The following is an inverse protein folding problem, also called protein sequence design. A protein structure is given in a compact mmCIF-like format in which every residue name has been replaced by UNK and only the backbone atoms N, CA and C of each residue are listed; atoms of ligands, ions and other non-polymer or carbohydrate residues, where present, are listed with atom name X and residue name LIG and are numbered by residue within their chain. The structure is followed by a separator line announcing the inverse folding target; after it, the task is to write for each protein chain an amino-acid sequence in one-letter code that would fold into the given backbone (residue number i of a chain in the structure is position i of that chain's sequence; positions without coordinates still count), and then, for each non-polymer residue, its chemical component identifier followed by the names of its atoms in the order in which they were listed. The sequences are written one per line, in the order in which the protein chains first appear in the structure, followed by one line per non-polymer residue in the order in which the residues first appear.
data_IF_689543314462
#
_entry.id   IF_689543314462
#
_cell.length_a   1.000
_cell.length_b   1.000
_cell.length_c   1.000
_cell.angle_alpha   90.00
_cell.angle_beta   90.00
_cell.angle_gamma   90.00
#
_symmetry.space_group_name_H-M   'P 1'
#
loop_
_entity.id
_entity.type
_entity.pdbx_description
1 polymer ?
#
# COMPACT_ATOMS: atom_id res chain seq x y z
N UNK A 1 11.04 -15.80 10.80
CA UNK A 1 9.45 -15.83 10.76
C UNK A 1 8.71 -15.80 12.01
N UNK A 2 7.84 -15.19 12.68
CA UNK A 2 6.85 -15.13 13.70
C UNK A 2 5.60 -15.18 13.40
N UNK A 3 4.77 -15.78 14.34
CA UNK A 3 3.29 -15.01 14.40
C UNK A 3 2.88 -13.99 15.47
N UNK A 4 2.34 -13.08 15.36
CA UNK A 4 2.05 -12.18 15.98
C UNK A 4 0.27 -12.25 16.69
N UNK A 5 -0.11 -12.12 17.45
CA UNK A 5 -1.88 -11.89 17.74
C UNK A 5 -2.37 -10.48 17.98
N UNK A 6 -3.09 -10.34 17.14
CA UNK A 6 -3.86 -8.76 17.19
C UNK A 6 -4.80 -8.96 18.33
N UNK A 7 -5.46 -7.29 18.51
CA UNK A 7 -5.97 -6.86 19.93
C UNK A 7 -7.49 -8.40 20.05
N UNK A 8 -8.31 -8.26 18.38
CA UNK A 8 -9.28 -9.24 18.47
C UNK A 8 -8.69 -10.53 17.97
N UNK A 9 -7.02 -11.49 18.69
CA UNK A 9 -7.27 -12.42 18.47
C UNK A 9 -7.06 -13.50 16.92
N UNK A 10 -7.10 -12.53 15.80
CA UNK A 10 -6.34 -12.72 14.77
C UNK A 10 -4.62 -13.28 14.71
N UNK A 11 -4.45 -14.40 14.05
CA UNK A 11 -2.97 -14.69 14.04
C UNK A 11 -2.25 -13.86 12.99
N UNK A 12 -1.16 -13.20 12.56
CA UNK A 12 -0.85 -12.94 11.40
C UNK A 12 0.89 -13.02 12.03
N UNK A 13 1.07 -13.50 10.08
CA UNK A 13 2.64 -13.87 9.95
C UNK A 13 3.40 -13.19 9.66
N UNK A 14 4.32 -12.72 9.99
CA UNK A 14 5.52 -11.77 10.03
C UNK A 14 6.97 -12.27 9.89
N UNK A 15 7.38 -11.78 8.54
CA UNK A 15 8.93 -12.06 8.39
C UNK A 15 9.54 -10.52 8.56
N UNK A 16 10.66 -10.57 9.26
CA UNK A 16 11.87 -9.72 9.62
C UNK A 16 13.29 -10.35 8.78
N UNK A 17 13.86 -9.21 8.93
CA UNK A 17 15.21 -9.13 7.79
C UNK A 17 16.10 -8.40 7.89
N UNK A 18 17.44 -8.71 8.41
CA UNK A 18 18.26 -7.07 8.43
C UNK A 18 18.44 -6.40 10.12
N UNK A 19 18.83 -5.41 10.33
CA UNK A 19 19.02 -4.67 11.44
C UNK A 19 18.58 -3.44 11.42
N UNK A 20 18.83 -2.05 12.10
CA UNK A 20 18.57 -0.94 12.52
C UNK A 20 17.05 0.27 11.84
N UNK A 21 17.18 1.06 11.40
CA UNK A 21 15.77 2.14 11.55
C UNK A 21 14.56 1.15 10.73
N UNK A 22 13.50 1.01 11.76
CA UNK A 22 12.15 -0.10 11.18
C UNK A 22 11.28 0.22 9.79
N UNK A 23 11.54 -0.59 8.49
CA UNK A 23 10.61 -0.50 7.53
C UNK A 23 9.47 -1.47 7.90
N UNK A 24 8.09 -0.86 7.74
CA UNK A 24 7.32 -1.94 7.42
C UNK A 24 6.61 -2.05 6.16
N UNK A 25 6.32 -3.02 5.78
CA UNK A 25 5.76 -3.58 4.23
C UNK A 25 4.63 -3.78 4.00
N UNK A 26 3.17 -3.05 3.48
CA UNK A 26 1.96 -3.86 3.14
C UNK A 26 1.84 -4.05 2.27
N UNK A 27 1.88 -5.04 1.81
CA UNK A 27 1.22 -5.32 0.54
C UNK A 27 -0.31 -4.94 0.34
N UNK A 28 -0.10 -5.32 -1.12
CA UNK A 28 -1.28 -4.81 -2.34
C UNK A 28 -2.34 -6.08 -2.27
N UNK A 29 -3.65 -6.07 -2.42
CA UNK A 29 -4.71 -7.35 -2.69
C UNK A 29 -4.24 -8.32 -3.38
N UNK A 30 -3.67 -8.31 -4.60
CA UNK A 30 -3.37 -9.07 -5.51
C UNK A 30 -2.23 -10.18 -5.24
N UNK A 31 -1.28 -9.26 -4.16
CA UNK A 31 0.13 -9.72 -3.83
C UNK A 31 -0.14 -10.51 -2.04
N UNK A 32 0.88 -10.86 -1.57
CA UNK A 32 0.61 -11.56 -0.01
C UNK A 32 2.21 -10.86 0.19
N UNK A 33 2.86 -10.82 1.43
CA UNK A 33 4.13 -10.56 2.22
C UNK A 33 5.39 -11.02 1.30
N UNK A 34 5.05 -11.57 0.34
CA UNK A 34 6.63 -12.36 -0.77
C UNK A 34 6.65 -10.70 -1.60
N UNK A 35 5.63 -10.10 -1.50
CA UNK A 35 5.62 -9.57 -2.86
C UNK A 35 6.90 -8.48 -2.70
N UNK A 36 6.96 -8.04 -1.46
CA UNK A 36 8.24 -7.29 -0.87
C UNK A 36 9.35 -7.36 -1.09
N UNK A 37 9.98 -8.90 -1.47
CA UNK A 37 11.14 -9.59 -1.68
C UNK A 37 12.27 -8.77 -2.40
N UNK A 38 12.24 -8.09 -3.46
CA UNK A 38 12.88 -7.19 -4.24
C UNK A 38 13.95 -6.27 -2.93
N UNK A 39 12.44 -5.41 -2.68
CA UNK A 39 12.64 -4.52 -1.28
C UNK A 39 13.69 -4.87 0.52
N UNK A 40 13.33 -6.35 0.73
CA UNK A 40 13.49 -6.82 1.68
C UNK A 40 15.18 -7.04 1.14
N UNK A 41 15.02 -8.00 0.00
CA UNK A 41 17.11 -8.05 -0.22
C UNK A 41 18.06 -6.55 -0.38
N UNK A 42 17.17 -5.53 -0.58
CA UNK A 42 18.00 -4.14 -1.06
C UNK A 42 17.68 -3.90 0.72
N UNK A 43 16.79 -3.30 0.84
CA UNK A 43 17.05 -2.88 2.45
C UNK A 43 17.21 -3.44 3.98
N UNK A 44 17.46 -4.42 3.79
CA UNK A 44 17.60 -5.90 5.31
C UNK A 44 19.07 -5.34 5.20
N UNK A 45 20.13 -4.90 4.63
CA UNK A 45 21.59 -4.38 4.42
C UNK A 45 21.63 -3.69 5.51
N UNK A 46 20.87 -2.48 5.87
CA UNK A 46 20.89 -1.72 6.32
C UNK A 46 19.74 -1.10 7.34
N UNK A 47 18.66 -1.69 7.25
CA UNK A 47 17.15 -1.11 7.93
C UNK A 47 16.71 -3.18 8.82
N UNK A 48 15.96 -2.43 9.58
CA UNK A 48 15.13 -4.00 10.28
C UNK A 48 13.79 -3.70 8.80
N UNK A 49 13.83 -4.74 8.03
CA UNK A 49 12.80 -4.60 7.07
C UNK A 49 11.68 -6.07 8.13
N UNK A 50 10.23 -5.45 7.92
CA UNK A 50 9.57 -6.08 8.34
C UNK A 50 8.42 -6.18 7.26
N UNK A 51 7.45 -7.44 6.67
CA UNK A 51 6.52 -8.01 5.74
C UNK A 51 5.88 -8.78 6.58
N UNK A 52 4.46 -8.73 6.51
CA UNK A 52 3.17 -9.41 7.00
C UNK A 52 2.31 -9.80 6.24
N UNK A 53 1.51 -11.08 6.11
CA UNK A 53 0.42 -11.79 5.75
C UNK A 53 -0.58 -10.41 6.20
N UNK A 54 -1.60 -10.35 5.39
CA UNK A 54 -2.73 -9.25 6.21
C UNK A 54 -3.70 -10.40 6.72
N UNK A 55 -4.30 -10.46 7.16
CA UNK A 55 -5.78 -11.19 7.64
C UNK A 55 -6.66 -11.34 6.27
N UNK A 56 -6.95 -12.77 6.48
CA UNK A 56 -7.41 -13.23 5.27
C UNK A 56 -6.51 -13.88 4.11
N UNK A 57 -5.18 -13.69 4.28
CA UNK A 57 -3.97 -14.18 3.53
C UNK A 57 -3.14 -15.11 4.41
N UNK A 58 -3.22 -16.49 3.74
CA UNK A 58 -2.32 -17.61 4.02
C UNK A 58 -0.89 -16.86 4.48
N UNK A 59 0.05 -17.46 5.37
CA UNK A 59 -0.37 -18.36 6.35
C UNK A 59 -1.38 -17.49 7.50
N UNK A 60 -1.13 -16.46 7.59
CA UNK A 60 -2.49 -15.70 8.70
C UNK A 60 -3.61 -15.94 9.23
N UNK A 61 -3.94 -16.06 9.74
CA UNK A 61 -5.70 -16.43 9.94
C UNK A 61 -6.61 -15.68 8.77
N UNK A 62 -7.65 -16.54 8.40
CA UNK A 62 -8.72 -16.06 7.66
C UNK A 62 -10.24 -16.41 8.22
N UNK A 63 -10.55 -14.76 8.89
CA UNK A 63 -11.42 -14.50 9.75
C UNK A 63 -12.76 -14.81 8.45
N UNK A 64 -13.93 -15.98 9.43
CA UNK A 64 -15.36 -16.33 8.18
C UNK A 64 -15.85 -14.62 8.22
N UNK A 65 -16.16 -14.05 9.38
CA UNK A 65 -17.06 -12.75 8.99
C UNK A 65 -16.20 -11.77 8.47
N UNK A 66 -17.16 -11.24 7.53
CA UNK A 66 -16.75 -10.36 6.64
C UNK A 66 -16.48 -8.71 7.78
N UNK A 67 -17.16 -8.80 8.55
CA UNK A 67 -17.17 -7.54 9.64
C UNK A 67 -15.97 -7.74 10.28
N UNK A 68 -15.13 -8.93 10.58
CA UNK A 68 -13.52 -9.09 10.86
C UNK A 68 -12.17 -7.86 9.68
N UNK A 69 -13.17 -7.84 8.61
CA UNK A 69 -11.97 -6.68 7.48
C UNK A 69 -13.30 -5.56 7.29
N UNK A 70 -11.84 -4.27 7.46
CA UNK A 70 -12.10 -3.44 7.28
C UNK A 70 -11.08 -2.50 7.03
N UNK A 71 -10.91 -1.32 6.55
CA UNK A 71 -9.87 0.13 6.31
C UNK A 71 -8.91 -0.12 7.49
N UNK A 72 -9.87 0.21 8.77
CA UNK A 72 -9.54 0.54 10.06
C UNK A 72 -8.71 -0.60 10.68
N UNK A 73 -9.11 -1.41 10.66
CA UNK A 73 -8.71 -3.24 11.67
C UNK A 73 -7.71 -3.08 10.56
N UNK A 74 -7.24 -3.01 9.13
CA UNK A 74 -6.05 -2.81 8.24
C UNK A 74 -5.04 -2.51 8.80
N UNK A 75 -5.26 -0.87 9.56
CA UNK A 75 -4.33 -0.09 9.87
C UNK A 75 -3.83 -0.30 11.31
N UNK A 76 -4.67 -1.29 12.57
CA UNK A 76 -4.78 -0.77 13.69
C UNK A 76 -4.05 -2.80 13.49
N UNK A 77 -3.97 -3.61 12.53
CA UNK A 77 -3.62 -4.90 12.06
C UNK A 77 -1.86 -4.51 12.23
N UNK A 78 -1.55 -3.43 11.26
CA UNK A 78 -0.17 -2.69 10.96
C UNK A 78 0.65 -1.65 12.62
N UNK A 79 -0.32 -1.58 13.05
CA UNK A 79 -0.15 -0.84 14.70
C UNK A 79 0.57 -2.26 15.39
N UNK A 80 -0.36 -3.74 15.69
CA UNK A 80 -0.42 -4.90 16.45
C UNK A 80 0.80 -5.49 16.13
N UNK A 81 1.24 -5.37 14.64
CA UNK A 81 2.83 -6.20 14.12
C UNK A 81 3.61 -5.57 14.39
N UNK A 82 3.68 -3.68 15.26
CA UNK A 82 4.70 -3.20 15.44
C UNK A 82 4.70 -3.51 17.00
N UNK A 83 3.82 -3.27 17.68
CA UNK A 83 3.72 -3.70 19.39
C UNK A 83 4.32 -4.93 19.52
N UNK A 84 3.74 -5.92 18.65
CA UNK A 84 4.50 -7.11 18.97
C UNK A 84 5.56 -7.17 18.49
N UNK A 85 6.62 -6.85 17.82
CA UNK A 85 8.01 -6.98 17.72
C UNK A 85 8.67 -5.47 18.37
N UNK A 86 8.00 -4.97 19.65
CA UNK A 86 8.68 -3.89 20.18
C UNK A 86 9.42 -2.87 19.18
N UNK A 87 8.44 -2.27 18.43
CA UNK A 87 8.65 -1.33 17.18
C UNK A 87 8.02 0.26 18.02
N UNK A 88 9.03 1.44 18.45
CA UNK A 88 7.89 2.61 18.98
C UNK A 88 7.61 3.11 17.04
N UNK A 89 8.84 3.25 16.19
CA UNK A 89 8.60 4.26 15.30
C UNK A 89 9.02 3.44 14.05
N UNK A 90 8.07 3.32 12.83
CA UNK A 90 8.88 2.67 12.01
C UNK A 90 8.24 3.81 10.50
N UNK A 91 9.46 3.50 9.27
CA UNK A 91 9.00 3.80 8.09
C UNK A 91 7.48 3.16 7.64
N UNK A 92 6.38 3.76 7.37
CA UNK A 92 5.39 2.76 6.77
C UNK A 92 5.30 2.80 4.95
N UNK A 93 5.63 1.71 4.43
CA UNK A 93 5.62 1.30 3.06
C UNK A 93 4.68 0.73 2.48
N UNK A 94 3.57 1.02 1.74
CA UNK A 94 2.32 0.02 1.20
C UNK A 94 2.15 0.55 -0.29
N UNK A 95 1.52 -0.53 -0.96
CA UNK A 95 0.94 -0.37 -2.23
C UNK A 95 -0.33 -0.85 -2.12
N UNK A 96 -1.25 0.23 -3.00
CA UNK A 96 -2.44 -0.33 -3.31
C UNK A 96 -3.42 -0.36 -2.56
N UNK A 97 -3.89 -1.40 -2.04
CA UNK A 97 -4.55 -2.13 -0.58
C UNK A 97 -3.68 -1.31 0.51
N UNK A 98 -2.43 -1.60 0.48
CA UNK A 98 -1.14 -1.41 2.16
C UNK A 98 -1.04 0.30 1.49
N UNK A 99 -1.54 0.62 0.58
CA UNK A 99 -1.26 2.07 0.53
C UNK A 99 -2.52 2.93 0.53
N UNK A 100 -3.55 2.75 1.27
CA UNK A 100 -4.52 3.09 1.43
C UNK A 100 -4.31 3.06 3.30
N UNK A 101 -3.73 1.44 3.92
CA UNK A 101 -3.87 1.36 5.12
C UNK A 101 -2.81 2.07 5.66
N UNK A 102 -1.47 2.77 4.92
CA UNK A 102 -0.93 3.66 5.02
C UNK A 102 -0.69 4.68 5.52
N UNK A 103 -2.37 5.39 4.43
CA UNK A 103 -2.56 6.82 4.57
C UNK A 103 -3.45 6.77 5.52
N UNK A 104 -4.45 5.61 6.31
CA UNK A 104 -5.59 5.30 7.29
C UNK A 104 -4.33 5.43 8.99
N UNK A 105 -3.22 4.68 8.59
CA UNK A 105 -2.30 4.49 9.60
C UNK A 105 -1.91 6.06 9.90
N UNK A 106 -1.07 6.74 8.79
CA UNK A 106 -0.84 8.31 9.36
C UNK A 106 -1.80 8.76 9.61
N UNK A 107 -2.85 9.17 9.18
CA UNK A 107 -4.13 9.76 9.52
C UNK A 107 -4.79 8.92 11.49
N UNK A 108 -4.80 8.02 11.82
CA UNK A 108 -4.96 7.29 13.08
C UNK A 108 -3.86 7.33 14.23
N UNK A 109 -2.59 7.27 13.69
CA UNK A 109 -1.39 6.90 14.76
C UNK A 109 -0.33 7.58 14.16
N UNK A 110 -0.43 8.86 13.85
CA UNK A 110 0.90 9.62 13.24
C UNK A 110 2.56 9.10 14.23
N UNK A 111 1.79 9.32 15.37
CA UNK A 111 3.64 9.33 16.33
C UNK A 111 3.74 8.23 16.20
N UNK A 112 2.84 7.15 15.08
CA UNK A 112 4.30 5.69 15.39
C UNK A 112 4.44 5.66 13.58
N UNK A 113 4.66 6.79 12.81
CA UNK A 113 5.41 6.65 11.37
C UNK A 113 6.15 7.62 11.57
N UNK A 114 7.67 7.42 10.94
CA UNK A 114 8.59 7.88 10.52
C UNK A 114 8.73 8.67 9.34
N UNK A 115 7.92 7.72 8.29
CA UNK A 115 7.54 8.71 7.33
C UNK A 115 6.67 7.43 6.73
N UNK A 116 5.60 7.82 5.38
CA UNK A 116 4.78 7.11 4.83
C UNK A 116 4.94 7.24 2.96
N UNK A 117 4.96 6.17 2.81
CA UNK A 117 5.28 5.63 1.33
C UNK A 117 4.05 5.06 0.90
N UNK A 118 3.21 5.71 0.15
CA UNK A 118 2.25 5.61 -0.90
C UNK A 118 2.09 5.17 -2.00
N UNK A 119 2.27 3.74 -2.60
CA UNK A 119 2.45 3.24 -3.74
C UNK A 119 1.21 3.16 -4.66
N UNK A 120 0.88 3.20 -5.64
CA UNK A 120 0.16 2.72 -6.14
C UNK A 120 -1.69 2.76 -5.57
N UNK A 121 -2.05 3.82 -5.21
CA UNK A 121 -3.12 3.87 -4.77
C UNK A 121 -4.10 4.65 -4.96
N UNK A 122 -5.43 4.41 -5.73
CA UNK A 122 -6.40 5.31 -5.90
C UNK A 122 -7.27 4.90 -6.46
N UNK A 123 -7.47 3.75 -6.72
CA UNK A 123 -9.22 3.06 -7.68
C UNK A 123 -9.99 3.25 -6.64
N UNK A 124 -10.89 3.67 -6.66
CA UNK A 124 -12.72 4.21 -6.58
C UNK A 124 -12.61 5.46 -5.70
N UNK A 125 -11.24 6.29 -5.50
CA UNK A 125 -11.31 7.56 -4.75
C UNK A 125 -12.08 9.02 -5.26
N UNK A 126 -11.85 8.45 -6.70
CA UNK A 126 -12.70 9.88 -7.43
C UNK A 126 -14.02 9.37 -7.65
N UNK A 127 -14.69 10.24 -7.14
CA UNK A 127 -16.21 10.54 -6.87
C UNK A 127 -17.08 9.68 -8.09
N UNK A 128 -16.79 10.56 -9.63
CA UNK A 128 -17.01 9.53 -10.38
C UNK A 128 -16.89 8.31 -10.39
N UNK A 129 -15.81 7.85 -10.00
CA UNK A 129 -15.70 6.17 -10.55
C UNK A 129 -16.16 5.35 -9.30
N UNK A 130 -16.74 5.77 -8.12
CA UNK A 130 -16.56 5.10 -6.66
C UNK A 130 -17.54 3.94 -6.57
N UNK A 131 -19.20 4.62 -7.43
CA UNK A 131 -19.28 3.74 -7.66
C UNK A 131 -19.14 2.29 -8.57
N UNK A 132 -18.81 2.72 -9.27
CA UNK A 132 -18.48 1.42 -10.33
C UNK A 132 -17.07 0.37 -9.69
N UNK A 133 -15.83 0.95 -8.90
CA UNK A 133 -15.27 0.63 -8.51
C UNK A 133 -15.89 -0.59 -7.15
N UNK A 134 -16.76 0.52 -6.27
CA UNK A 134 -17.55 -0.60 -5.47
C UNK A 134 -18.14 -1.99 -5.45
N UNK A 135 -18.80 -1.43 -7.30
CA UNK A 135 -19.32 -3.06 -8.02
C UNK A 135 -18.54 -3.96 -8.00
N UNK A 136 -17.25 -3.48 -8.72
CA UNK A 136 -16.21 -4.46 -9.11
C UNK A 136 -15.70 -5.06 -8.44
N UNK A 137 -15.60 -4.66 -7.07
CA UNK A 137 -15.30 -5.18 -5.19
C UNK A 137 -15.90 -6.31 -5.51
N UNK A 138 -17.27 -5.99 -5.26
CA UNK A 138 -18.33 -6.91 -5.09
C UNK A 138 -18.25 -8.33 -5.89
N UNK A 139 -17.83 -8.09 -7.48
CA UNK A 139 -18.18 -9.38 -8.47
C UNK A 139 -17.08 -9.41 -8.44
N UNK A 140 -15.40 -9.04 -7.92
CA UNK A 140 -14.12 -9.53 -7.76
C UNK A 140 -14.34 -10.37 -6.37
N UNK A 141 -15.25 -10.30 -5.22
CA UNK A 141 -15.40 -10.98 -4.16
C UNK A 141 -16.38 -12.45 -4.55
N UNK A 142 -17.40 -11.84 -5.70
CA UNK A 142 -18.51 -13.13 -5.74
C UNK A 142 -17.49 -14.30 -6.72
N UNK A 143 -16.25 -13.69 -7.50
CA UNK A 143 -15.38 -14.28 -8.79
C UNK A 143 -15.01 -15.00 -7.69
N UNK A 144 -14.37 -14.54 -6.56
CA UNK A 144 -13.35 -15.73 -5.64
C UNK A 144 -13.79 -16.65 -5.32
N UNK A 145 -15.42 -16.43 -4.66
CA UNK A 145 -16.12 -17.75 -4.21
C UNK A 145 -16.78 -18.55 -5.08
N UNK A 146 -16.98 -18.02 -5.73
CA UNK A 146 -17.79 -18.98 -6.90
C UNK A 146 -16.98 -19.97 -7.92
N UNK A 147 -15.38 -19.33 -8.21
CA UNK A 147 -14.54 -20.21 -8.84
C UNK A 147 -13.17 -20.26 -8.26
N UNK A 148 -12.69 -19.88 -7.13
CA UNK A 148 -11.58 -20.15 -6.62
C UNK A 148 -10.88 -19.38 -6.79
N UNK A 149 -9.53 -19.29 -6.02
CA UNK A 149 -8.46 -18.02 -6.49
C UNK A 149 -7.66 -18.69 -7.54
N UNK A 150 -7.18 -20.41 -7.69
CA UNK A 150 -6.50 -21.42 -8.71
C UNK A 150 -6.96 -20.65 -9.98
N UNK A 151 -8.65 -20.48 -10.07
CA UNK A 151 -9.16 -20.28 -11.89
C UNK A 151 -9.04 -18.69 -11.97
N UNK A 152 -10.07 -18.22 -10.77
CA UNK A 152 -9.83 -16.55 -11.20
C UNK A 152 -8.85 -15.83 -10.91
N UNK A 153 -7.08 -16.22 -10.77
CA UNK A 153 -6.43 -15.55 -10.74
C UNK A 153 -5.72 -15.65 -12.25
N UNK A 154 -6.12 -16.75 -12.87
CA UNK A 154 -5.89 -16.38 -14.31
C UNK A 154 -6.49 -15.39 -15.43
N UNK A 155 -7.44 -14.93 -14.66
CA UNK A 155 -8.87 -13.61 -15.36
C UNK A 155 -7.91 -12.14 -14.85
N UNK A 156 -7.60 -12.65 -13.18
CA UNK A 156 -7.68 -11.01 -12.29
C UNK A 156 -5.98 -10.49 -12.77
N UNK A 157 -4.88 -11.42 -12.69
CA UNK A 157 -3.54 -11.44 -13.15
C UNK A 157 -3.63 -10.00 -14.75
N UNK A 158 -4.17 -10.93 -15.66
CA UNK A 158 -4.44 -9.96 -17.01
C UNK A 158 -5.40 -8.76 -16.98
N UNK A 159 -4.96 -7.86 -16.10
CA UNK A 159 -6.29 -6.89 -15.47
C UNK A 159 -5.22 -5.63 -16.37
N UNK A 160 -5.75 -4.57 -17.06
CA UNK A 160 -4.97 -3.54 -17.51
C UNK A 160 -3.95 -3.05 -16.74
N UNK A 161 -4.09 -2.73 -15.70
CA UNK A 161 -3.11 -2.27 -15.05
C UNK A 161 -1.88 -3.18 -14.72
N UNK A 162 -1.66 -4.52 -15.44
CA UNK A 162 -0.52 -5.60 -15.03
C UNK A 162 0.00 -5.82 -16.40
N UNK A 163 -0.39 -4.76 -17.16
CA UNK A 163 0.13 -5.41 -18.59
C UNK A 163 1.80 -5.26 -19.07
N UNK A 164 1.72 -3.90 -18.55
CA UNK A 164 3.25 -3.07 -18.18
C UNK A 164 4.33 -4.48 -17.65
N UNK A 165 3.85 -4.50 -16.84
CA UNK A 165 4.61 -5.58 -15.84
C UNK A 165 4.78 -7.34 -16.82
N UNK A 166 3.42 -7.23 -16.92
CA UNK A 166 3.66 -8.69 -17.63
C UNK A 166 4.76 -8.37 -19.25
N UNK A 167 4.39 -7.20 -20.21
CA UNK A 167 5.42 -7.14 -21.34
C UNK A 167 7.04 -6.53 -20.63
N UNK A 168 7.59 -5.94 -19.09
CA UNK A 168 8.88 -6.15 -19.06
C UNK A 168 9.79 -7.06 -18.26
N UNK A 169 8.80 -8.02 -18.06
CA UNK A 169 9.27 -9.10 -16.74
C UNK A 169 7.93 -10.18 -16.59
N UNK A 170 7.71 -11.04 -18.14
CA UNK A 170 6.99 -12.22 -17.97
C UNK A 170 7.19 -13.24 -16.73
N UNK A 171 8.42 -13.33 -16.52
CA UNK A 171 8.65 -14.30 -15.42
C UNK A 171 7.70 -14.02 -14.36
N UNK A 172 8.51 -12.97 -13.82
CA UNK A 172 8.27 -12.25 -12.53
C UNK A 172 6.23 -11.96 -13.00
N UNK A 173 5.77 -11.30 -13.45
CA UNK A 173 4.39 -11.46 -13.88
C UNK A 173 3.98 -13.06 -13.54
N UNK A 174 4.28 -13.89 -13.95
CA UNK A 174 4.00 -15.74 -13.78
C UNK A 174 4.22 -15.70 -12.31
N UNK A 175 5.14 -15.55 -11.80
CA UNK A 175 5.13 -15.86 -10.04
C UNK A 175 4.25 -14.89 -9.24
N UNK A 176 3.88 -13.43 -10.03
CA UNK A 176 2.40 -13.33 -9.09
C UNK A 176 1.59 -13.47 -9.51
N UNK A 177 1.05 -14.28 -10.71
CA UNK A 177 -0.25 -14.96 -10.94
C UNK A 177 -0.27 -16.21 -9.98
N UNK A 178 0.97 -16.95 -10.11
CA UNK A 178 1.01 -18.19 -9.41
C UNK A 178 1.11 -17.80 -7.44
N UNK A 179 1.58 -16.71 -7.43
CA UNK A 179 1.01 -16.35 -5.77
C UNK A 179 -0.20 -15.84 -5.36
N UNK A 180 -0.66 -15.14 -6.35
CA UNK A 180 -2.62 -15.02 -6.58
C UNK A 180 -3.19 -15.99 -6.56
N UNK A 181 -3.01 -17.39 -7.30
CA UNK A 181 -3.55 -18.39 -7.25
C UNK A 181 -3.62 -19.30 -5.83
N UNK A 182 -2.74 -18.62 -4.50
CA UNK A 182 -2.92 -19.25 -3.66
C UNK A 182 -3.62 -18.62 -2.72
N UNK A 183 -4.53 -17.54 -2.90
CA UNK A 183 -5.12 -16.62 -1.82
C UNK A 183 -6.01 -17.79 -1.47
N UNK A 184 -6.79 -17.32 -0.15
CA UNK A 184 -7.74 -17.95 0.16
C UNK A 184 -8.82 -17.08 -0.60
N UNK A 185 -9.81 -18.51 -0.57
CA UNK A 185 -10.86 -17.56 -1.48
C UNK A 185 -11.74 -16.92 -0.48
N UNK A 186 -12.07 -17.61 0.51
CA UNK A 186 -12.89 -16.53 1.74
C UNK A 186 -12.33 -15.23 1.86
N UNK A 187 -10.89 -15.74 2.47
CA UNK A 187 -9.79 -13.93 2.75
C UNK A 187 -10.10 -13.17 1.56
N UNK A 188 -9.87 -13.57 0.03
CA UNK A 188 -10.08 -12.58 -0.77
C UNK A 188 -11.40 -12.03 -0.85
N UNK A 189 -12.74 -12.75 -1.26
CA UNK A 189 -13.87 -12.22 -0.82
C UNK A 189 -14.52 -11.41 0.17
N UNK A 190 -13.67 -11.94 1.28
CA UNK A 190 -14.05 -10.84 2.59
C UNK A 190 -13.42 -9.72 2.63
N UNK A 191 -11.95 -9.69 2.12
CA UNK A 191 -11.10 -8.30 1.84
C UNK A 191 -11.80 -7.40 1.00
N UNK A 192 -12.47 -8.04 0.13
CA UNK A 192 -12.74 -7.02 -0.97
C UNK A 192 -13.86 -6.70 -0.44
N UNK A 193 -14.79 -7.27 0.27
CA UNK A 193 -16.96 -6.91 1.01
C UNK A 193 -16.10 -6.04 1.41
N UNK A 194 -15.19 -6.09 2.85
CA UNK A 194 -14.79 -5.52 4.17
C UNK A 194 -13.48 -4.41 3.91
N UNK A 195 -12.83 -4.75 2.85
CA UNK A 195 -12.04 -3.46 2.71
C UNK A 195 -11.89 -2.46 1.45
N UNK A 196 -12.22 -3.07 0.73
CA UNK A 196 -12.43 -2.39 -0.76
C UNK A 196 -13.24 -2.37 -0.83
N UNK A 197 -14.60 -2.42 -0.79
CA UNK A 197 -15.96 -1.82 -1.33
C UNK A 197 -16.45 -0.78 -0.28
N UNK A 198 -15.92 -0.75 0.88
CA UNK A 198 -16.48 0.16 2.15
C UNK A 198 -15.08 1.05 2.70
N UNK A 199 -13.87 0.87 2.36
CA UNK A 199 -12.97 2.03 2.38
C UNK A 199 -13.23 3.75 1.78
N UNK A 200 -13.02 4.59 2.33
CA UNK A 200 -13.66 5.97 2.35
C UNK A 200 -12.76 5.96 1.24
N UNK A 201 -12.83 7.47 0.10
CA UNK A 201 -12.32 7.75 -0.99
C UNK A 201 -11.20 8.46 0.00
N UNK A 202 -9.62 8.75 -0.64
CA UNK A 202 -9.17 9.88 -0.17
C UNK A 202 -9.82 11.49 -0.20
N UNK A 203 -10.12 11.46 -0.80
CA UNK A 203 -10.77 13.08 -1.04
C UNK A 203 -11.93 13.50 0.30
N UNK A 204 -12.64 12.08 0.84
CA UNK A 204 -13.64 12.15 1.70
C UNK A 204 -12.84 12.34 3.35
N UNK A 205 -11.14 12.24 3.12
CA UNK A 205 -10.47 12.83 4.06
C UNK A 205 -9.69 13.53 4.29
N UNK A 206 -9.89 14.92 3.32
CA UNK A 206 -9.27 15.77 3.02
C UNK A 206 -8.67 16.63 4.15
N UNK A 207 -9.59 16.99 4.93
CA UNK A 207 -9.60 17.91 6.81
C UNK A 207 -7.73 17.01 7.48
N UNK A 208 -8.50 15.58 7.36
CA UNK A 208 -7.62 14.86 8.31
C UNK A 208 -6.18 14.69 7.40
N UNK A 209 -5.68 15.12 6.09
CA UNK A 209 -4.84 14.65 5.13
C UNK A 209 -4.50 16.16 5.40
N UNK A 210 -5.06 17.29 5.66
CA UNK A 210 -3.96 18.61 5.54
C UNK A 210 -3.44 18.82 6.91
N UNK A 211 -3.70 18.18 7.83
CA UNK A 211 -3.63 18.38 9.02
C UNK A 211 -2.36 17.02 9.45
N UNK A 212 -1.91 16.18 8.73
CA UNK A 212 -0.70 15.32 8.59
C UNK A 212 0.60 15.82 8.02
N UNK A 213 0.82 16.15 9.08
CA UNK A 213 2.33 16.21 9.17
C UNK A 213 3.61 15.50 8.73
N UNK A 214 2.95 13.87 8.93
CA UNK A 214 4.22 13.07 8.54
C UNK A 214 5.02 13.35 7.37
N UNK A 215 6.27 12.95 7.30
CA UNK A 215 6.58 13.46 5.92
C UNK A 215 6.14 11.97 5.11
N UNK A 216 5.52 12.21 3.82
CA UNK A 216 5.16 11.35 2.86
C UNK A 216 5.42 11.53 1.65
N UNK A 217 6.06 10.22 1.03
CA UNK A 217 6.01 10.24 -0.89
C UNK A 217 4.84 9.04 -1.12
N UNK A 218 4.27 10.09 -2.55
CA UNK A 218 3.65 9.16 -2.78
C UNK A 218 4.12 8.73 -4.59
N UNK A 219 4.15 7.29 -4.50
CA UNK A 219 4.53 6.88 -5.73
C UNK A 219 3.41 6.22 -6.89
N UNK A 220 2.97 6.61 -7.80
CA UNK A 220 2.43 6.20 -8.86
C UNK A 220 2.99 5.92 -10.71
N UNK A 221 2.49 4.80 -11.21
CA UNK A 221 2.76 4.38 -12.50
C UNK A 221 1.99 5.03 -13.35
N UNK A 222 2.38 5.97 -14.70
CA UNK A 222 1.47 6.38 -15.56
C UNK A 222 0.78 5.81 -16.30
N UNK A 223 0.82 4.75 -16.24
CA UNK A 223 -0.06 3.98 -16.79
C UNK A 223 -0.95 3.06 -15.68
N UNK A 224 -1.15 3.79 -14.53
CA UNK A 224 -2.06 3.06 -13.58
C UNK A 224 -2.98 4.42 -13.46
N UNK A 225 -3.57 4.46 -14.32
CA UNK A 225 -4.67 5.78 -14.46
C UNK A 225 -5.44 6.25 -13.35
N UNK A 226 -5.98 5.29 -12.21
CA UNK A 226 -6.92 5.31 -11.27
C UNK A 226 -6.17 5.73 -10.42
N UNK A 227 -4.57 5.96 -10.36
CA UNK A 227 -4.10 6.10 -9.21
C UNK A 227 -3.45 7.78 -9.35
N UNK A 228 -3.44 8.18 -10.63
CA UNK A 228 -3.05 9.42 -11.19
C UNK A 228 -3.04 10.86 -10.46
N UNK A 229 -4.43 10.60 -10.78
CA UNK A 229 -5.39 12.21 -9.94
C UNK A 229 -5.29 11.84 -8.48
N UNK A 230 -5.72 10.53 -7.82
CA UNK A 230 -5.74 10.70 -5.99
C UNK A 230 -3.88 11.00 -5.63
N UNK A 231 -2.86 10.51 -6.49
CA UNK A 231 -1.68 10.90 -5.77
C UNK A 231 -1.73 12.58 -6.19
N UNK A 232 -1.78 13.04 -7.53
CA UNK A 232 -1.73 14.30 -7.36
C UNK A 232 -2.37 14.85 -6.40
N UNK A 233 -3.70 15.13 -5.69
CA UNK A 233 -4.72 15.17 -4.80
C UNK A 233 -3.78 15.31 -3.23
N UNK A 234 -3.49 13.82 -3.22
CA UNK A 234 -2.39 13.48 -1.76
C UNK A 234 -1.61 14.46 -1.93
N UNK A 235 -0.07 14.73 -3.16
CA UNK A 235 0.63 15.47 -3.52
C UNK A 235 0.54 16.53 -2.59
N UNK A 236 -0.87 17.77 -2.95
CA UNK A 236 -1.32 18.77 -3.16
C UNK A 236 -2.27 19.55 -1.07
N UNK A 237 -2.67 17.90 -0.72
CA UNK A 237 -3.39 18.30 0.36
C UNK A 237 -2.35 18.00 1.66
N UNK A 238 -1.74 16.89 1.46
CA UNK A 238 -0.41 16.57 2.58
C UNK A 238 0.38 17.76 2.82
N UNK A 239 0.86 18.47 4.08
CA UNK A 239 1.70 19.64 3.39
C UNK A 239 3.32 19.18 3.44
N UNK A 240 3.42 17.35 3.90
CA UNK A 240 5.01 17.33 3.85
C UNK A 240 4.68 15.89 2.80
N UNK A 241 4.24 15.98 1.46
CA UNK A 241 4.39 15.21 0.88
C UNK A 241 5.00 15.92 -0.64
N UNK A 242 5.90 14.54 -1.36
CA UNK A 242 6.54 14.47 -2.36
C UNK A 242 5.21 13.49 -3.58
N UNK A 243 5.52 13.64 -4.70
CA UNK A 243 4.96 12.80 -6.02
C UNK A 243 5.91 12.52 -7.08
N UNK A 244 5.81 11.09 -7.10
CA UNK A 244 6.79 10.54 -8.00
C UNK A 244 6.15 9.75 -9.31
N UNK A 245 6.27 10.04 -10.18
CA UNK A 245 5.50 9.11 -11.12
C UNK A 245 6.31 7.98 -12.05
N UNK A 246 6.10 7.04 -12.19
CA UNK A 246 7.11 6.17 -12.82
C UNK A 246 6.72 6.04 -14.19
N UNK A 247 7.23 6.44 -15.65
CA UNK A 247 7.08 6.75 -16.59
C UNK A 247 6.92 4.78 -17.35
N UNK A 248 5.86 4.85 -17.89
CA UNK A 248 5.39 3.29 -18.35
C UNK A 248 5.47 2.28 -17.43
N UNK A 249 4.81 2.59 -16.58
CA UNK A 249 4.49 1.69 -15.22
C UNK A 249 3.30 1.18 -14.78
N UNK A 250 2.79 0.25 -14.51
CA UNK A 250 1.43 -0.11 -13.81
C UNK A 250 1.46 0.09 -13.13
N UNK A 251 0.63 -0.77 -12.38
CA UNK A 251 0.08 -1.02 -10.62
C UNK A 251 1.14 -1.57 -9.66
N UNK A 252 1.93 -2.22 -10.22
CA UNK A 252 3.03 -3.14 -9.12
C UNK A 252 4.23 -2.45 -9.00
N UNK A 253 4.25 -1.28 -9.30
CA UNK A 253 5.83 -0.82 -9.25
C UNK A 253 6.84 -1.22 -8.44
N UNK A 254 6.71 -1.67 -7.55
CA UNK A 254 7.66 -2.44 -6.60
C UNK A 254 8.62 -3.36 -6.98
N UNK A 255 7.62 -4.10 -7.84
CA UNK A 255 8.21 -5.31 -8.62
C UNK A 255 8.35 -5.28 -10.26
N UNK A 256 7.44 -4.61 -10.59
CA UNK A 256 7.61 -4.15 -12.06
C UNK A 256 8.95 -3.17 -12.52
N UNK A 257 9.18 -2.30 -11.00
CA UNK A 257 9.81 -1.33 -11.81
C UNK A 257 11.05 -1.59 -10.05
N UNK A 258 11.75 -2.56 -9.87
CA UNK A 258 11.90 -2.58 -8.34
C UNK A 258 13.62 -1.79 -8.05
N UNK A 259 14.32 -1.49 -9.19
CA UNK A 259 15.61 -0.57 -9.07
C UNK A 259 15.22 0.48 -8.70
N UNK A 260 14.12 0.85 -9.96
CA UNK A 260 14.02 2.55 -9.58
C UNK A 260 13.06 2.95 -8.41
N UNK A 261 12.40 1.88 -7.80
CA UNK A 261 11.43 2.22 -6.59
C UNK A 261 12.27 1.81 -5.18
N UNK A 262 13.45 1.07 -5.23
CA UNK A 262 14.50 1.14 -4.14
C UNK A 262 15.24 2.47 -4.11
N UNK A 263 15.72 2.75 -5.13
CA UNK A 263 16.86 4.11 -5.48
C UNK A 263 15.61 5.30 -4.72
N UNK A 264 14.56 5.43 -5.40
CA UNK A 264 13.38 6.46 -4.64
C UNK A 264 13.32 6.81 -2.93
N UNK A 265 13.04 5.06 -2.79
CA UNK A 265 12.85 5.00 -1.39
C UNK A 265 13.71 4.97 -0.44
N UNK A 266 14.90 4.62 -1.03
CA UNK A 266 16.00 5.04 0.00
C UNK A 266 16.85 6.91 0.15
N UNK A 267 16.81 7.06 -1.05
CA UNK A 267 16.41 8.42 -1.45
C UNK A 267 16.10 9.23 -0.01
N UNK A 268 14.17 9.44 -0.37
CA UNK A 268 13.66 9.80 0.53
C UNK A 268 13.76 9.36 1.97
N UNK A 269 13.85 8.00 2.57
CA UNK A 269 14.10 7.56 4.35
C UNK A 269 15.50 8.49 4.46
N UNK A 270 16.28 8.44 4.00
CA UNK A 270 17.72 9.19 3.66
C UNK A 270 17.32 10.84 4.13
N UNK A 271 16.49 11.27 3.39
CA UNK A 271 16.37 12.92 3.60
C UNK A 271 15.48 12.74 5.09
N UNK A 272 14.18 11.84 5.55
CA UNK A 272 13.57 11.86 6.42
C UNK A 272 14.70 11.53 7.74
N UNK A 273 15.43 10.69 7.26
CA UNK A 273 16.38 10.36 8.71
C UNK A 273 17.27 11.84 9.00
N UNK A 274 17.70 12.08 8.14
CA UNK A 274 18.47 13.84 8.03
C UNK A 274 17.53 15.11 8.77
N UNK A 275 16.15 14.74 8.66
CA UNK A 275 15.38 15.69 8.86
C UNK A 275 15.70 16.81 8.00
N UNK A 276 15.54 16.51 6.25
CA UNK A 276 15.56 17.13 5.45
C UNK A 276 14.11 17.46 4.61
N UNK A 277 13.08 16.61 4.72
CA UNK A 277 11.98 16.50 4.18
C UNK A 277 11.07 16.83 4.77
N UNK A 278 10.78 18.60 4.91
CA UNK A 278 10.19 19.37 5.38
C UNK A 278 8.70 19.82 4.48
N UNK A 279 7.90 20.50 5.28
CA UNK A 279 6.63 20.79 4.76
C UNK A 279 6.90 21.96 3.21
N UNK A 280 6.09 21.62 2.34
CA UNK A 280 6.39 22.97 0.77
C UNK A 280 6.22 23.87 1.35
N UNK A 281 7.67 24.55 1.03
CA UNK A 281 8.03 26.35 1.72
C UNK A 281 6.62 26.98 1.26
N UNK A 282 5.80 27.78 1.94
CA UNK A 282 4.76 28.52 1.28
C UNK A 282 5.03 29.48 0.55
N UNK A 283 6.37 30.34 0.00
CA UNK A 283 6.89 30.58 -1.00
C UNK A 283 6.26 30.12 -2.38
N UNK A 284 6.75 28.62 -2.47
CA UNK A 284 6.56 27.41 -3.33
C UNK A 284 4.90 27.83 -3.96
N UNK A 285 4.19 27.99 -2.83
CA UNK A 285 2.65 27.86 -3.16
C UNK A 285 2.13 28.83 -4.34
N UNK A 286 1.48 27.95 -4.81
CA UNK A 286 0.32 28.86 -6.69
C UNK A 286 0.10 30.26 -6.13
N UNK A 287 0.39 31.50 -6.41
CA UNK A 287 -0.15 32.41 -5.80
C UNK A 287 0.16 33.21 -7.16
N UNK A 288 1.36 33.89 -7.15
CA UNK A 288 1.66 34.77 -8.23
C UNK A 288 2.74 34.26 -8.90
N UNK A 289 2.81 33.87 -10.13
CA UNK A 289 3.93 33.32 -10.98
C UNK A 289 4.74 34.22 -10.99
N UNK A 290 5.13 35.49 -10.47
CA UNK A 290 6.59 37.01 -10.05
C UNK A 290 6.07 37.13 -9.18
N UNK A 291 6.91 37.22 -8.09
CA UNK A 291 6.73 38.04 -6.92
C UNK A 291 7.95 39.65 -7.27
N UNK A 292 6.86 40.59 -7.80
CA UNK A 292 7.74 41.99 -7.92
C UNK A 292 8.36 42.30 -6.77
N UNK A 293 7.41 42.11 -5.88
CA UNK A 293 8.41 43.14 -4.12
C UNK A 293 8.71 42.16 -3.37
#
# INVERSE_FOLDING_TARGET
MSVITTKDGVKLHVEEAGEGTPILFIHEFGGNHLSWEPQLRYFSRRHRCITYAARGYPPSDVPDSVDAYSQAIAADDAVAVLDALNIDKAHIVGLSMGGFCTVHFGLRTPQRARSLTVAGAGYGCEKQYEEYFRGVSLEVADNFEKQGAKEFSKVYALGASRVQFQNKDPRGWQEFADRLATHSDRGAANTMRGVQARRPSFYDLEDGLKQMHVPTLVVVGDEDDHCLQPGIFLKKTIPACGLSVFPKTGHTLNIEEPAAFNALLAEFIAQVEAGRWLPRDPRALPGEIMRTK
#
